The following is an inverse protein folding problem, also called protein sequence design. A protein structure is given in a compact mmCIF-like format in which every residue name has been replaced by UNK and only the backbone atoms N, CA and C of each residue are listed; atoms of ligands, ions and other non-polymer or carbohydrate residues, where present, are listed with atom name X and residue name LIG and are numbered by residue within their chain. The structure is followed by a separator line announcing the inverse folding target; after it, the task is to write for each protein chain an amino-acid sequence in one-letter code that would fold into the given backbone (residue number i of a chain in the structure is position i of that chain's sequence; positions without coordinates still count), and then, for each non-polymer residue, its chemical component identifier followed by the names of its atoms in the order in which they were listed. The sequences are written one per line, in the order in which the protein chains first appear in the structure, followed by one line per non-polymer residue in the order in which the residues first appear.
data_IF_219016567491
#
_entry.id   IF_219016567491
#
_cell.length_a   1.000
_cell.length_b   1.000
_cell.length_c   1.000
_cell.angle_alpha   90.00
_cell.angle_beta   90.00
_cell.angle_gamma   90.00
#
_symmetry.space_group_name_H-M   'P 1'
#
loop_
_entity.id
_entity.type
_entity.pdbx_description
1 polymer ?
#
# COMPACT_ATOMS: atom_id res chain seq x y z
N UNK A 1 7.29 -1.25 4.16
CA UNK A 1 5.65 -0.93 4.99
C UNK A 1 4.79 -0.09 5.50
N UNK A 2 5.61 0.17 6.41
CA UNK A 2 5.37 1.29 7.34
C UNK A 2 5.34 2.77 6.50
N UNK A 3 6.00 3.50 5.44
CA UNK A 3 5.77 4.16 4.71
C UNK A 3 4.46 4.15 3.90
N UNK A 4 4.49 2.93 3.16
CA UNK A 4 2.82 2.50 2.44
C UNK A 4 1.53 3.09 3.56
N UNK A 5 1.82 2.65 4.85
CA UNK A 5 0.64 2.68 5.51
C UNK A 5 0.04 4.27 5.46
N UNK A 6 1.18 5.37 5.81
CA UNK A 6 0.94 6.47 5.71
C UNK A 6 0.52 7.14 4.48
N UNK A 7 1.14 6.92 3.31
CA UNK A 7 0.51 7.10 2.39
C UNK A 7 -0.70 6.44 1.64
N UNK A 8 -1.27 5.38 2.13
CA UNK A 8 -2.50 4.93 2.31
C UNK A 8 -3.23 5.34 2.63
N UNK A 9 -3.27 5.94 3.89
CA UNK A 9 -4.12 6.62 4.68
C UNK A 9 -4.71 8.02 4.64
N UNK A 10 -2.97 8.73 3.85
CA UNK A 10 -3.56 9.86 3.30
C UNK A 10 -4.55 10.06 2.03
N UNK A 11 -4.59 8.87 1.07
CA UNK A 11 -5.33 8.69 -0.13
C UNK A 11 -4.16 8.86 -0.87
N UNK A 12 -3.38 8.39 -1.03
CA UNK A 12 -2.57 8.56 -2.40
C UNK A 12 -2.89 7.29 -3.31
N UNK A 13 -2.87 7.59 -4.10
CA UNK A 13 -2.88 6.23 -5.81
C UNK A 13 -2.37 5.29 -5.32
N UNK A 14 -2.25 3.40 -5.03
CA UNK A 14 -1.91 2.68 -4.75
C UNK A 14 -0.65 2.35 -5.87
N UNK A 15 -0.85 2.78 -7.05
CA UNK A 15 0.00 2.40 -8.00
C UNK A 15 1.57 3.69 -7.78
N UNK A 16 0.69 5.00 -7.42
CA UNK A 16 1.97 5.91 -7.25
C UNK A 16 2.75 5.80 -5.98
N UNK A 17 2.36 5.17 -4.74
CA UNK A 17 3.18 4.76 -3.93
C UNK A 17 3.86 3.37 -4.07
N UNK A 18 3.64 2.54 -5.24
CA UNK A 18 4.56 1.24 -5.47
C UNK A 18 5.72 2.29 -6.20
N UNK A 19 5.54 2.71 -6.88
CA UNK A 19 6.66 3.27 -7.88
C UNK A 19 7.39 4.29 -6.56
N UNK A 20 6.69 4.95 -6.02
CA UNK A 20 7.48 5.93 -5.06
C UNK A 20 8.25 5.05 -4.17
N UNK A 21 7.71 3.91 -3.69
CA UNK A 21 8.20 3.28 -3.00
C UNK A 21 9.26 2.26 -3.09
N UNK A 22 9.24 2.44 -4.72
CA UNK A 22 10.57 0.92 -4.82
C UNK A 22 9.65 -0.10 -5.15
N UNK A 23 8.45 -0.30 -4.95
CA UNK A 23 7.64 -1.43 -5.87
C UNK A 23 7.71 -2.15 -7.60
N UNK A 24 7.69 -2.94 -7.59
CA UNK A 24 7.61 -3.39 -9.04
C UNK A 24 6.22 -3.26 -9.64
N UNK A 25 5.65 -3.26 -9.10
CA UNK A 25 4.48 -2.57 -9.39
C UNK A 25 3.31 -2.57 -8.51
N UNK A 26 1.74 -1.85 -8.67
CA UNK A 26 0.75 -2.13 -7.82
C UNK A 26 0.55 -3.42 -6.88
N UNK A 27 0.11 -4.31 -8.09
CA UNK A 27 -0.01 -5.65 -6.90
C UNK A 27 1.04 -6.38 -6.52
N UNK A 28 2.27 -5.95 -6.26
CA UNK A 28 3.53 -6.61 -5.52
C UNK A 28 3.42 -5.88 -4.11
N UNK A 29 3.17 -4.67 -4.28
CA UNK A 29 2.36 -3.58 -2.95
C UNK A 29 1.19 -4.16 -2.28
N UNK A 30 0.54 -4.73 -2.93
CA UNK A 30 -0.93 -4.71 -2.37
C UNK A 30 -0.47 -6.50 -1.66
N UNK A 31 0.29 -7.21 -2.49
CA UNK A 31 0.95 -8.45 -1.79
C UNK A 31 1.57 -8.70 -0.53
N UNK A 32 3.06 -7.45 -0.49
CA UNK A 32 3.79 -7.36 0.58
C UNK A 32 3.09 -6.72 1.72
N UNK A 33 1.92 -5.57 1.44
CA UNK A 33 1.25 -4.87 2.53
C UNK A 33 -0.01 -5.82 3.17
N UNK A 34 -0.62 -6.68 2.14
CA UNK A 34 -1.32 -7.92 2.95
C UNK A 34 -0.85 -9.04 3.63
N UNK A 35 0.45 -9.16 3.48
CA UNK A 35 1.27 -10.28 3.91
C UNK A 35 1.85 -9.19 5.39
N UNK A 36 2.16 -8.46 5.45
CA UNK A 36 2.52 -7.83 6.81
C UNK A 36 1.50 -6.97 7.69
N UNK A 37 0.43 -6.64 6.91
CA UNK A 37 -1.06 -5.86 8.02
C UNK A 37 -1.96 -6.70 7.99
N UNK A 38 -1.79 -8.31 7.59
CA UNK A 38 -3.12 -9.18 7.07
C UNK A 38 -4.24 -8.17 6.79
N UNK A 39 -4.65 -7.29 6.09
CA UNK A 39 -5.57 -6.61 5.51
C UNK A 39 -5.14 -5.87 4.48
N UNK A 40 -5.76 -5.94 2.99
CA UNK A 40 -5.57 -5.63 1.51
C UNK A 40 -5.56 -3.53 2.06
N UNK A 41 -4.22 -3.31 1.12
CA UNK A 41 -4.57 -1.60 1.44
C UNK A 41 -5.59 -0.89 0.76
N UNK A 42 -6.72 -1.70 0.37
CA UNK A 42 -8.33 -0.93 -0.03
C UNK A 42 -8.86 -0.93 0.61
N UNK A 43 -9.04 -2.11 1.57
CA UNK A 43 -9.76 -2.00 3.21
C UNK A 43 -8.90 -0.96 4.02
N UNK A 44 -7.93 -1.26 4.11
CA UNK A 44 -6.92 -0.03 4.67
C UNK A 44 -7.06 1.14 4.82
N UNK A 45 -7.34 2.09 4.02
CA UNK A 45 -7.89 3.24 3.59
C UNK A 45 -9.03 3.53 4.42
N UNK A 46 -9.93 2.96 4.39
CA UNK A 46 -11.07 3.08 5.04
C UNK A 46 -11.30 1.98 6.63
N UNK A 47 -11.31 2.96 7.73
CA UNK A 47 -11.44 2.16 8.60
C UNK A 47 -12.86 1.34 8.51
#
# INVERSE_FOLDING_TARGET
VNAARQAIVAGEPLAAVALRLGFADQSHLQRVFKDHTGITPGRYRRP
#
